data_IF_725460729524
#
_entry.id   IF_725460729524
#
_cell.length_a   1.000
_cell.length_b   1.000
_cell.length_c   1.000
_cell.angle_alpha   90.00
_cell.angle_beta   90.00
_cell.angle_gamma   90.00
#
_symmetry.space_group_name_H-M   'P 1'
#
loop_
_entity.id
_entity.type
_entity.pdbx_description
1 polymer ?
#
# COMPACT_ATOMS: atom_id res chain seq x y z
N UNK A 1 33.59 -9.61 -6.73
CA UNK A 1 32.55 -8.68 -7.56
C UNK A 1 31.30 -9.50 -7.76
N UNK A 2 30.96 -10.43 -8.16
CA UNK A 2 29.44 -10.92 -8.48
C UNK A 2 28.92 -10.41 -7.31
N UNK A 3 29.20 -10.81 -6.47
CA UNK A 3 28.17 -11.36 -4.82
C UNK A 3 27.73 -9.45 -4.64
N UNK A 4 28.58 -8.48 -5.09
CA UNK A 4 28.35 -6.72 -4.65
C UNK A 4 26.92 -6.65 -5.55
N UNK A 5 27.71 -6.92 -6.85
CA UNK A 5 26.56 -7.02 -7.86
C UNK A 5 24.96 -7.50 -7.85
N UNK A 6 25.01 -8.41 -7.00
CA UNK A 6 23.79 -9.49 -6.69
C UNK A 6 23.18 -8.14 -5.90
N UNK A 7 24.16 -8.21 -4.64
CA UNK A 7 23.28 -6.97 -3.20
C UNK A 7 22.68 -6.13 -4.05
N UNK A 8 23.38 -5.26 -4.91
CA UNK A 8 22.99 -3.80 -5.49
C UNK A 8 21.84 -4.18 -6.26
N UNK A 9 21.82 -5.52 -7.46
CA UNK A 9 20.45 -5.45 -7.78
C UNK A 9 19.29 -6.07 -7.04
N UNK A 10 19.07 -6.44 -5.37
CA UNK A 10 17.83 -6.77 -4.95
C UNK A 10 17.96 -5.21 -4.26
N UNK A 11 18.60 -4.42 -3.75
CA UNK A 11 18.72 -3.11 -3.48
C UNK A 11 17.61 -2.34 -4.48
N UNK A 12 17.83 -2.36 -5.42
CA UNK A 12 17.08 -1.40 -6.72
C UNK A 12 15.96 -2.47 -7.33
N UNK A 13 16.02 -3.52 -7.16
CA UNK A 13 14.56 -4.24 -7.57
C UNK A 13 13.38 -3.85 -6.23
N UNK A 14 13.70 -3.56 -5.03
CA UNK A 14 12.95 -3.24 -3.58
C UNK A 14 12.21 -1.95 -4.08
N UNK A 15 13.18 -1.25 -4.74
CA UNK A 15 12.63 0.37 -5.00
C UNK A 15 12.44 0.46 -6.46
N UNK A 16 11.84 -1.06 -7.01
CA UNK A 16 10.93 -1.03 -8.18
C UNK A 16 12.19 -0.56 -9.36
N UNK A 17 13.27 0.15 -9.21
CA UNK A 17 14.30 0.43 -10.16
C UNK A 17 14.77 -1.09 -11.13
N UNK A 18 13.79 -1.39 -11.74
CA UNK A 18 14.34 -2.84 -12.59
C UNK A 18 14.86 -2.70 -13.77
N UNK A 19 15.09 -1.87 -14.22
CA UNK A 19 16.31 -1.73 -15.47
C UNK A 19 17.49 -1.95 -14.60
N UNK A 20 17.70 -1.32 -13.39
CA UNK A 20 18.93 -0.80 -12.78
C UNK A 20 19.46 -2.36 -12.46
N UNK A 21 18.68 -2.56 -11.70
CA UNK A 21 18.65 -4.10 -11.36
C UNK A 21 19.19 -5.38 -12.03
N UNK A 22 18.04 -5.24 -13.38
CA UNK A 22 18.75 -6.33 -14.43
C UNK A 22 19.94 -5.99 -14.71
N UNK A 23 20.45 -4.46 -15.30
CA UNK A 23 21.44 -4.50 -15.44
C UNK A 23 22.92 -5.05 -14.13
N UNK A 24 22.57 -4.79 -13.08
CA UNK A 24 23.67 -5.43 -11.93
C UNK A 24 23.24 -6.80 -12.23
N UNK A 25 22.20 -7.31 -12.62
CA UNK A 25 22.67 -9.12 -11.95
C UNK A 25 23.79 -9.49 -14.14
N UNK A 26 23.33 -8.47 -14.98
CA UNK A 26 24.25 -9.06 -15.83
C UNK A 26 25.64 -8.50 -15.78
N UNK A 27 25.69 -7.86 -14.78
CA UNK A 27 27.09 -7.66 -14.71
C UNK A 27 27.81 -8.62 -14.09
N UNK A 28 27.04 -8.96 -12.90
CA UNK A 28 27.01 -10.29 -11.91
C UNK A 28 27.49 -11.65 -12.69
N UNK A 29 26.54 -11.88 -13.93
CA UNK A 29 26.44 -12.71 -14.58
C UNK A 29 28.14 -12.87 -15.52
N UNK A 30 28.26 -11.75 -15.82
CA UNK A 30 29.18 -11.34 -16.79
C UNK A 30 30.82 -11.58 -15.63
N UNK A 31 31.17 -11.01 -14.86
CA UNK A 31 31.86 -11.64 -13.84
C UNK A 31 31.79 -13.33 -13.48
N UNK A 32 30.65 -13.94 -13.30
CA UNK A 32 30.81 -15.27 -13.19
C UNK A 32 31.20 -15.95 -14.09
N UNK A 33 31.02 -15.83 -15.27
CA UNK A 33 31.67 -16.26 -16.92
C UNK A 33 33.29 -16.21 -16.82
N UNK A 34 33.68 -15.00 -16.30
CA UNK A 34 35.28 -14.33 -16.65
C UNK A 34 35.64 -15.44 -15.51
N UNK A 35 35.51 -15.56 -14.23
CA UNK A 35 35.76 -16.68 -13.39
C UNK A 35 35.70 -17.92 -13.55
N UNK A 36 34.53 -18.49 -13.91
CA UNK A 36 34.64 -19.72 -15.16
C UNK A 36 36.10 -19.92 -16.10
N UNK A 37 36.42 -19.00 -16.65
CA UNK A 37 37.35 -18.92 -17.69
C UNK A 37 38.90 -19.45 -16.77
N UNK A 38 38.84 -18.33 -15.58
CA UNK A 38 40.16 -18.85 -14.57
C UNK A 38 39.96 -19.77 -13.73
N UNK A 39 38.79 -20.42 -13.34
CA UNK A 39 38.65 -21.07 -12.02
C UNK A 39 39.82 -22.82 -12.78
N UNK A 40 39.97 -23.18 -11.41
CA UNK A 40 40.92 -24.31 -11.36
C UNK A 40 39.94 -25.51 -12.21
N UNK A 41 40.79 -26.89 -12.71
CA UNK A 41 39.72 -28.04 -13.16
C UNK A 41 39.02 -28.85 -12.32
N UNK A 42 38.63 -28.15 -10.75
CA UNK A 42 37.90 -28.30 -10.04
C UNK A 42 36.67 -28.61 -10.43
N UNK A 43 35.97 -29.57 -10.90
CA UNK A 43 34.39 -29.97 -11.54
C UNK A 43 33.58 -28.91 -10.45
N UNK A 44 33.88 -29.34 -9.22
CA UNK A 44 32.84 -28.75 -7.73
C UNK A 44 32.81 -27.12 -8.05
N UNK A 45 33.96 -26.64 -8.22
CA UNK A 45 33.96 -25.18 -8.36
C UNK A 45 33.47 -24.87 -9.58
N UNK A 46 33.88 -25.05 -10.33
CA UNK A 46 32.97 -24.93 -12.09
C UNK A 46 31.39 -25.10 -11.97
N UNK A 47 31.14 -26.21 -11.60
CA UNK A 47 29.63 -26.37 -11.34
C UNK A 47 28.77 -25.34 -10.56
N UNK A 48 29.76 -24.95 -9.10
CA UNK A 48 28.72 -24.68 -8.20
C UNK A 48 28.51 -22.96 -8.90
N UNK A 49 29.89 -22.44 -9.87
CA UNK A 49 30.03 -21.19 -10.45
C UNK A 49 29.09 -21.23 -11.55
N UNK A 50 28.76 -22.55 -12.20
CA UNK A 50 27.46 -22.24 -13.64
C UNK A 50 26.12 -22.08 -12.58
N UNK A 51 26.12 -22.77 -11.56
CA UNK A 51 24.89 -22.81 -11.03
C UNK A 51 23.90 -21.36 -10.15
N UNK A 52 25.66 -20.38 -10.10
CA UNK A 52 25.48 -19.15 -9.98
C UNK A 52 24.83 -18.35 -11.00
N UNK A 53 25.46 -18.75 -12.30
CA UNK A 53 25.60 -17.78 -13.47
C UNK A 53 23.69 -17.96 -13.75
N UNK A 54 23.48 -19.66 -13.80
CA UNK A 54 21.99 -19.92 -13.79
C UNK A 54 20.93 -18.84 -13.46
N UNK A 55 21.48 -19.17 -11.87
CA UNK A 55 20.56 -18.07 -11.03
C UNK A 55 20.81 -16.49 -11.72
N UNK A 56 21.65 -16.00 -11.55
CA UNK A 56 21.49 -14.75 -12.38
C UNK A 56 20.75 -14.24 -13.55
N UNK A 57 20.38 -15.48 -14.25
CA UNK A 57 19.73 -15.46 -15.52
C UNK A 57 18.67 -15.62 -14.88
N UNK A 58 18.10 -16.39 -14.39
CA UNK A 58 16.70 -16.43 -13.71
C UNK A 58 16.33 -15.39 -12.87
N UNK A 59 17.01 -14.83 -12.95
CA UNK A 59 17.01 -13.19 -11.57
C UNK A 59 16.32 -12.06 -12.65
N UNK A 60 17.20 -12.04 -14.07
CA UNK A 60 16.87 -11.21 -14.76
C UNK A 60 15.58 -11.49 -15.72
N UNK A 61 15.10 -12.72 -16.10
CA UNK A 61 13.75 -13.14 -16.33
C UNK A 61 12.77 -12.68 -15.20
N UNK A 62 12.88 -12.95 -14.27
CA UNK A 62 11.91 -12.71 -13.13
C UNK A 62 11.74 -11.20 -13.28
N UNK A 63 12.73 -10.33 -13.10
CA UNK A 63 12.60 -8.80 -12.97
C UNK A 63 12.35 -8.41 -14.08
N UNK A 64 12.72 -8.83 -15.35
CA UNK A 64 11.72 -8.65 -16.54
C UNK A 64 9.97 -8.92 -16.81
N UNK A 65 9.43 -9.54 -16.08
CA UNK A 65 8.04 -10.01 -15.97
C UNK A 65 7.89 -8.71 -14.57
N UNK A 66 8.33 -8.89 -13.92
CA UNK A 66 7.79 -7.84 -12.38
C UNK A 66 7.58 -6.27 -13.27
N UNK A 67 8.90 -6.25 -14.06
CA UNK A 67 8.67 -5.27 -14.91
C UNK A 67 7.70 -4.57 -15.51
N UNK A 68 7.32 -5.02 -16.66
CA UNK A 68 6.31 -5.71 -17.33
C UNK A 68 4.80 -5.11 -16.80
N UNK A 69 4.68 -5.79 -15.86
CA UNK A 69 3.83 -5.95 -15.10
C UNK A 69 3.31 -4.56 -14.05
N UNK A 70 4.61 -3.98 -13.60
CA UNK A 70 4.33 -2.85 -13.12
C UNK A 70 4.19 -1.83 -13.86
N UNK A 71 4.89 -1.68 -15.28
CA UNK A 71 4.06 -1.20 -15.96
C UNK A 71 2.65 -1.18 -16.56
N UNK A 72 2.23 -1.78 -16.50
CA UNK A 72 0.46 -2.33 -17.03
C UNK A 72 -0.33 -1.91 -15.68
N UNK A 73 0.44 -2.03 -14.52
CA UNK A 73 -0.33 -1.73 -13.05
C UNK A 73 -0.15 0.23 -13.30
N UNK A 74 1.05 0.43 -13.92
CA UNK A 74 1.22 2.07 -13.68
C UNK A 74 0.53 2.88 -15.23
N UNK A 75 0.19 2.34 -15.90
CA UNK A 75 -0.36 2.59 -17.09
C UNK A 75 -2.10 2.56 -16.77
N UNK A 76 -2.31 1.80 -16.36
CA UNK A 76 -4.36 1.50 -15.64
C UNK A 76 -4.50 2.17 -14.76
N UNK A 77 -3.54 2.66 -13.56
CA UNK A 77 -3.96 4.34 -12.48
C UNK A 77 -3.82 5.26 -13.52
N UNK A 78 -3.03 5.35 -14.54
CA UNK A 78 -2.90 6.67 -14.99
C UNK A 78 -4.08 6.53 -15.92
N UNK A 79 -4.47 5.79 -16.76
CA UNK A 79 -6.02 5.58 -17.15
C UNK A 79 -6.80 6.40 -16.30
N UNK A 80 -7.07 5.61 -15.13
CA UNK A 80 -8.12 5.86 -14.22
C UNK A 80 -8.23 7.00 -13.70
N UNK A 81 -6.70 7.98 -13.61
CA UNK A 81 -6.70 9.45 -12.91
C UNK A 81 -7.18 9.98 -13.86
N UNK A 82 -6.76 9.51 -15.53
CA UNK A 82 -7.67 10.41 -16.48
C UNK A 82 -8.90 10.61 -16.86
N UNK A 83 -9.38 9.30 -16.86
CA UNK A 83 -10.88 9.05 -16.99
C UNK A 83 -11.90 9.38 -15.66
N UNK A 84 -11.19 9.93 -14.56
CA UNK A 84 -11.98 10.13 -13.53
C UNK A 84 -11.51 11.53 -12.91
N UNK A 85 -11.21 12.54 -13.20
CA UNK A 85 -10.13 13.63 -12.60
C UNK A 85 -11.44 14.08 -11.43
N UNK A 86 -12.70 14.00 -11.39
CA UNK A 86 -13.42 14.42 -10.57
C UNK A 86 -13.82 13.69 -9.33
N UNK A 87 -14.15 12.18 -9.47
CA UNK A 87 -13.49 11.55 -7.94
C UNK A 87 -12.09 11.92 -7.08
N UNK A 88 -11.65 12.24 -8.08
CA UNK A 88 -9.98 12.38 -7.03
C UNK A 88 -10.35 13.86 -6.48
N UNK A 89 -10.52 14.82 -7.66
CA UNK A 89 -10.80 16.03 -7.26
C UNK A 89 -12.25 16.08 -5.98
N UNK A 90 -13.55 15.23 -5.79
CA UNK A 90 -14.28 15.27 -4.77
C UNK A 90 -13.59 14.37 -3.46
N UNK A 91 -12.45 13.58 -3.88
CA UNK A 91 -11.91 12.72 -2.60
C UNK A 91 -10.81 13.70 -2.12
N UNK A 92 -10.37 14.79 -2.58
CA UNK A 92 -9.03 15.79 -2.03
C UNK A 92 -9.88 17.11 -1.59
N UNK A 93 -11.06 17.29 -2.02
CA UNK A 93 -11.88 17.87 -1.42
C UNK A 93 -12.67 17.90 0.08
N UNK A 94 -12.86 16.89 -0.14
CA UNK A 94 -13.53 15.71 1.19
C UNK A 94 -12.22 15.57 2.22
N UNK A 95 -10.79 15.43 2.02
CA UNK A 95 -10.36 15.61 2.61
C UNK A 95 -9.97 17.16 3.10
N UNK A 96 -9.85 17.91 2.43
CA UNK A 96 -9.45 19.38 2.61
C UNK A 96 -10.66 19.62 3.64
N UNK A 97 -12.02 19.54 3.42
CA UNK A 97 -13.13 19.53 4.55
C UNK A 97 -12.29 19.27 5.78
N UNK A 98 -12.03 18.07 5.87
CA UNK A 98 -11.42 16.88 7.51
C UNK A 98 -10.66 17.53 7.71
N UNK A 99 -9.74 18.24 6.94
CA UNK A 99 -8.69 18.82 7.66
C UNK A 99 -8.09 20.53 8.34
N UNK A 100 -9.43 21.07 7.66
CA UNK A 100 -10.04 22.03 8.22
C UNK A 100 -11.13 22.05 9.75
N UNK A 101 -11.87 20.69 9.77
CA UNK A 101 -12.62 20.75 10.73
C UNK A 101 -12.13 20.08 11.84
N UNK A 102 -10.33 19.20 11.50
CA UNK A 102 -9.49 19.06 12.37
C UNK A 102 -8.86 20.09 12.95
N UNK A 103 -8.65 21.30 12.60
CA UNK A 103 -7.58 22.35 12.93
C UNK A 103 -8.35 23.10 13.46
N UNK A 104 -9.75 23.07 13.06
CA UNK A 104 -11.26 24.02 13.54
C UNK A 104 -10.95 23.26 15.41
N UNK A 105 -10.86 21.95 15.12
CA UNK A 105 -11.44 21.26 16.96
C UNK A 105 -10.29 21.93 17.55
N UNK A 106 -8.78 21.81 16.89
CA UNK A 106 -7.83 21.96 17.53
C UNK A 106 -7.58 23.37 18.14
N UNK A 107 -7.66 24.09 17.29
CA UNK A 107 -7.91 25.50 18.15
C UNK A 107 -8.69 25.94 18.89
N UNK A 108 -10.37 25.53 18.43
CA UNK A 108 -11.04 25.62 20.07
C UNK A 108 -10.54 25.09 21.17
N UNK A 109 -10.22 23.88 21.11
CA UNK A 109 -9.45 22.86 22.27
C UNK A 109 -8.05 23.87 22.84
N UNK A 110 -7.64 25.00 22.09
CA UNK A 110 -6.49 26.05 22.54
C UNK A 110 -6.53 26.71 23.30
N UNK A 111 -8.10 27.38 22.68
CA UNK A 111 -8.85 28.97 23.01
C UNK A 111 -9.53 27.71 24.03
N UNK A 112 -10.23 27.41 24.36
CA UNK A 112 -10.94 26.60 25.84
C UNK A 112 -9.51 26.69 27.14
N UNK A 113 -8.02 26.11 26.60
CA UNK A 113 -7.29 26.17 27.28
C UNK A 113 -6.72 27.11 27.76
N UNK A 114 -6.22 28.33 26.89
CA UNK A 114 -6.28 29.98 27.45
C UNK A 114 -6.77 30.43 28.05
N UNK A 115 -8.25 30.11 27.82
CA UNK A 115 -9.00 30.70 28.84
C UNK A 115 -9.57 30.41 30.03
N UNK A 116 -9.10 28.77 30.19
CA UNK A 116 -8.79 28.41 31.53
C UNK A 116 -7.97 28.60 32.34
N UNK A 117 -6.88 28.79 31.93
CA UNK A 117 -5.33 28.95 32.17
C UNK A 117 -5.35 30.96 32.91
N UNK A 118 -5.99 31.47 31.75
CA UNK A 118 -6.65 33.08 32.65
C UNK A 118 -7.39 32.68 33.95
N UNK A 119 -8.43 32.02 34.23
CA UNK A 119 -9.03 32.03 34.81
C UNK A 119 -8.14 31.74 36.04
N UNK A 120 -7.44 30.74 35.87
CA UNK A 120 -6.83 29.87 36.83
C UNK A 120 -5.60 31.09 37.36
N UNK A 121 -5.11 31.74 36.79
CA UNK A 121 -3.82 32.64 37.59
C UNK A 121 -4.42 34.01 37.54
N UNK A 122 -5.90 34.37 38.28
CA UNK A 122 -6.09 35.70 38.57
C UNK A 122 -6.34 35.61 40.16
N UNK A 123 -5.36 36.36 40.79
CA UNK A 123 -5.63 36.54 42.65
C UNK A 123 -6.81 37.90 42.31
N UNK A 124 -7.47 37.80 43.60
CA UNK A 124 -8.19 38.96 44.36
C UNK A 124 -9.55 39.42 43.88
N UNK A 125 -9.51 40.28 42.77
CA UNK A 125 -10.64 41.50 42.99
C UNK A 125 -11.41 41.65 41.21
N UNK A 126 -11.03 40.94 40.18
CA UNK A 126 -11.72 41.40 39.21
C UNK A 126 -12.52 40.35 39.38
N UNK A 127 -12.62 39.02 39.42
CA UNK A 127 -13.43 37.68 39.61
C UNK A 127 -14.74 37.93 39.31
N UNK A 128 -15.17 38.32 39.52
CA UNK A 128 -16.95 38.42 39.35
C UNK A 128 -17.33 38.64 37.87
N UNK A 129 -16.82 40.02 37.28
CA UNK A 129 -17.36 40.61 35.94
C UNK A 129 -16.40 39.45 34.99
N UNK A 130 -15.40 39.18 35.31
CA UNK A 130 -14.38 38.61 34.14
C UNK A 130 -14.58 36.96 34.11
N UNK A 131 -15.45 36.30 35.12
CA UNK A 131 -16.25 35.25 35.57
C UNK A 131 -17.10 34.66 34.53
N UNK A 132 -18.18 36.01 34.95
CA UNK A 132 -19.21 35.52 33.91
C UNK A 132 -19.35 35.79 32.29
N UNK A 133 -18.21 36.98 31.90
CA UNK A 133 -18.08 36.85 30.27
C UNK A 133 -17.32 35.52 29.99
N UNK A 134 -16.26 34.97 30.79
CA UNK A 134 -15.43 34.02 30.70
C UNK A 134 -16.78 32.82 30.99
N UNK A 135 -17.51 32.71 31.35
CA UNK A 135 -19.00 31.57 31.88
C UNK A 135 -19.22 31.38 30.05
N UNK A 136 -19.79 32.60 29.93
CA UNK A 136 -21.02 33.11 28.62
C UNK A 136 -19.87 32.18 27.22
N UNK A 137 -18.31 32.91 26.99
CA UNK A 137 -17.49 32.12 26.33
C UNK A 137 -17.30 30.70 26.30
N UNK A 138 -17.05 29.68 27.62
CA UNK A 138 -17.57 28.87 27.91
C UNK A 138 -17.98 27.70 27.23
N UNK A 139 -19.43 28.33 27.53
CA UNK A 139 -20.53 27.76 26.64
C UNK A 139 -20.74 28.29 25.14
N UNK A 140 -20.41 29.18 24.80
CA UNK A 140 -20.57 29.43 23.45
C UNK A 140 -18.76 28.29 22.61
N UNK A 141 -18.14 28.26 23.49
CA UNK A 141 -17.26 27.22 23.10
C UNK A 141 -17.45 25.97 23.01
N UNK A 142 -18.18 25.36 24.34
CA UNK A 142 -18.86 24.06 24.14
C UNK A 142 -19.86 23.84 23.37
N UNK A 143 -20.52 24.99 22.99
CA UNK A 143 -21.64 24.88 21.95
C UNK A 143 -20.85 24.85 20.29
N UNK A 144 -20.28 25.09 20.34
CA UNK A 144 -19.06 25.36 19.29
C UNK A 144 -18.65 23.43 18.87
N UNK A 145 -18.14 23.31 19.78
CA UNK A 145 -17.45 22.04 20.20
C UNK A 145 -18.56 20.57 19.82
N UNK A 146 -19.53 21.04 20.97
CA UNK A 146 -20.92 19.96 19.86
C UNK A 146 -20.99 20.31 18.32
N UNK A 147 -21.10 21.39 17.96
CA UNK A 147 -21.58 21.27 16.48
C UNK A 147 -20.79 20.57 15.77
N UNK A 148 -19.03 20.95 16.21
CA UNK A 148 -17.80 19.87 15.45
C UNK A 148 -17.89 18.72 15.91
N UNK A 149 -18.29 18.05 17.07
CA UNK A 149 -18.57 16.40 17.14
C UNK A 149 -19.57 15.81 16.34
N UNK A 150 -21.07 16.78 16.40
CA UNK A 150 -22.00 16.35 15.53
C UNK A 150 -21.53 16.24 13.79
N UNK A 151 -20.92 17.43 13.60
CA UNK A 151 -20.50 17.08 11.87
C UNK A 151 -19.16 16.01 12.12
N UNK A 152 -18.72 15.40 12.85
CA UNK A 152 -17.70 14.39 12.72
C UNK A 152 -18.83 13.07 12.78
N UNK A 153 -19.83 13.30 13.45
CA UNK A 153 -20.47 11.77 13.74
C UNK A 153 -20.91 11.62 12.72
N UNK A 154 -21.74 12.97 11.43
CA UNK A 154 -22.62 12.57 10.39
C UNK A 154 -21.33 12.33 9.82
N UNK A 155 -20.05 12.58 9.34
CA UNK A 155 -19.18 12.25 8.29
C UNK A 155 -18.91 10.76 8.50
N UNK A 156 -18.78 10.20 9.87
CA UNK A 156 -18.61 9.00 10.25
C UNK A 156 -19.97 8.01 9.42
N UNK A 157 -21.03 8.33 9.46
CA UNK A 157 -22.07 8.03 9.24
C UNK A 157 -22.14 7.72 7.98
N UNK A 158 -21.88 9.02 7.24
CA UNK A 158 -22.03 9.03 5.84
C UNK A 158 -20.62 7.95 5.21
N UNK A 159 -19.37 8.07 5.75
CA UNK A 159 -18.48 6.79 5.48
C UNK A 159 -18.97 5.32 5.57
N UNK A 160 -19.61 4.86 6.72
CA UNK A 160 -20.35 3.78 6.78
C UNK A 160 -21.64 3.51 5.99
N UNK A 161 -21.85 4.29 5.11
CA UNK A 161 -22.88 4.04 4.39
C UNK A 161 -21.95 3.86 3.00
N UNK A 162 -21.25 4.96 2.43
CA UNK A 162 -20.44 5.03 1.11
C UNK A 162 -19.72 3.27 1.10
N UNK A 163 -18.98 2.94 2.37
CA UNK A 163 -18.49 1.67 2.68
C UNK A 163 -19.44 0.41 2.12
N UNK A 164 -20.82 0.87 2.92
CA UNK A 164 -21.64 -0.20 2.59
C UNK A 164 -21.89 -0.53 0.86
N UNK A 165 -21.75 0.89 0.35
CA UNK A 165 -22.44 0.90 -0.62
C UNK A 165 -21.19 0.52 -2.02
N UNK A 166 -20.37 0.56 -1.81
CA UNK A 166 -18.87 0.31 -2.37
C UNK A 166 -19.03 -0.91 -2.00
N UNK A 167 -18.94 -2.39 -0.90
CA UNK A 167 -18.95 -3.48 -0.74
C UNK A 167 -20.22 -3.86 -1.35
N UNK A 168 -21.55 -3.30 -1.77
CA UNK A 168 -22.19 -3.77 -2.22
C UNK A 168 -21.91 -3.81 -4.29
N UNK A 169 -21.64 -2.89 -4.76
CA UNK A 169 -20.69 -2.76 -6.07
C UNK A 169 -19.88 -3.64 -5.93
N UNK A 170 -19.09 -3.92 -5.30
CA UNK A 170 -18.27 -4.89 -5.13
C UNK A 170 -18.66 -6.35 -5.50
N UNK A 171 -19.56 -6.56 -4.51
CA UNK A 171 -20.33 -8.19 -4.94
C UNK A 171 -21.27 -8.29 -5.85
N UNK A 172 -21.85 -7.25 -6.53
CA UNK A 172 -22.51 -7.01 -8.23
C UNK A 172 -21.66 -7.51 -8.90
N UNK A 173 -20.31 -7.12 -8.79
CA UNK A 173 -19.08 -6.67 -9.85
C UNK A 173 -18.62 -8.83 -9.84
N UNK A 174 -18.35 -9.14 -8.60
CA UNK A 174 -17.92 -9.79 -8.30
C UNK A 174 -18.78 -11.53 -8.44
N UNK A 175 -20.07 -11.29 -8.74
CA UNK A 175 -21.22 -11.90 -9.43
C UNK A 175 -21.79 -11.85 -10.68
N UNK A 176 -21.39 -11.00 -11.30
CA UNK A 176 -21.40 -10.97 -12.63
C UNK A 176 -20.25 -11.38 -13.51
N UNK A 177 -18.89 -11.41 -12.89
CA UNK A 177 -17.49 -11.85 -13.24
C UNK A 177 -17.65 -13.34 -12.85
N UNK A 178 -18.65 -14.32 -13.01
CA UNK A 178 -18.64 -15.28 -12.28
C UNK A 178 -20.26 -16.24 -12.93
N UNK A 179 -20.95 -15.09 -14.04
CA UNK A 179 -21.86 -15.54 -14.52
C UNK A 179 -21.67 -15.67 -16.18
N UNK A 180 -20.38 -15.62 -16.89
CA UNK A 180 -19.88 -15.26 -18.29
C UNK A 180 -19.41 -16.96 -18.16
N UNK A 181 -19.48 -18.29 -17.69
CA UNK A 181 -18.25 -19.39 -18.45
C UNK A 181 -19.50 -20.25 -18.47
N UNK A 182 -20.79 -20.63 -18.86
CA UNK A 182 -21.44 -21.97 -19.49
C UNK A 182 -22.10 -21.31 -20.80
N UNK A 183 -21.47 -21.71 -22.01
CA UNK A 183 -21.85 -22.03 -22.84
C UNK A 183 -20.52 -21.92 -24.30
N UNK A 184 -19.78 -23.05 -24.50
CA UNK A 184 -18.92 -23.33 -25.80
C UNK A 184 -20.21 -23.81 -26.86
N UNK A 185 -20.34 -23.45 -27.38
CA UNK A 185 -21.08 -23.80 -29.06
C UNK A 185 -20.50 -23.22 -30.36
N UNK A 186 -20.24 -24.17 -31.03
CA UNK A 186 -19.49 -23.80 -32.38
C UNK A 186 -20.30 -22.76 -33.46
N UNK A 187 -19.57 -22.10 -34.03
CA UNK A 187 -19.88 -21.20 -35.36
C UNK A 187 -19.32 -20.71 -36.06
N UNK A 188 -18.96 -21.25 -37.48
CA UNK A 188 -17.52 -20.46 -38.53
C UNK A 188 -18.48 -18.78 -38.90
N UNK A 189 -17.61 -17.82 -38.94
CA UNK A 189 -17.70 -16.79 -40.13
C UNK A 189 -17.15 -15.12 -39.21
N UNK A 190 -16.59 -14.91 -39.78
CA UNK A 190 -15.82 -13.36 -39.86
C UNK A 190 -17.27 -12.04 -40.54
N UNK A 191 -16.37 -10.65 -40.61
CA UNK A 191 -15.46 -10.19 -40.12
C UNK A 191 -15.41 -9.27 -39.10
N UNK A 192 -14.25 -8.20 -38.66
CA UNK A 192 -13.92 -7.43 -37.74
C UNK A 192 -14.97 -6.31 -37.72
N UNK A 193 -15.22 -5.41 -36.31
CA UNK A 193 -14.76 -4.31 -36.12
C UNK A 193 -15.95 -4.11 -34.86
N UNK A 194 -15.15 -4.35 -33.49
CA UNK A 194 -16.15 -3.87 -33.08
C UNK A 194 -15.62 -4.19 -31.36
N UNK A 195 -14.66 -5.41 -31.17
CA UNK A 195 -14.69 -6.92 -30.24
C UNK A 195 -13.27 -6.20 -29.64
N UNK A 196 -12.51 -5.66 -30.00
CA UNK A 196 -10.92 -5.28 -29.36
C UNK A 196 -11.19 -3.92 -28.47
N UNK A 197 -12.28 -2.90 -28.19
CA UNK A 197 -11.94 -2.30 -27.07
C UNK A 197 -12.66 -3.08 -25.71
N UNK A 198 -13.71 -3.99 -25.92
CA UNK A 198 -14.13 -4.43 -24.59
C UNK A 198 -13.47 -5.60 -23.91
N UNK A 199 -12.42 -6.28 -25.36
CA UNK A 199 -11.27 -7.31 -24.07
C UNK A 199 -9.68 -6.55 -23.34
N UNK A 200 -9.60 -5.16 -23.63
CA UNK A 200 -8.98 -4.62 -23.11
C UNK A 200 -9.33 -4.38 -21.56
N UNK A 201 -10.07 -4.12 -21.72
CA UNK A 201 -10.68 -3.69 -20.23
C UNK A 201 -11.00 -4.79 -19.03
N UNK A 202 -11.43 -6.07 -19.44
CA UNK A 202 -11.66 -7.43 -19.15
C UNK A 202 -10.21 -7.92 -18.69
N UNK A 203 -9.36 -7.66 -19.50
CA UNK A 203 -7.52 -8.18 -19.07
C UNK A 203 -6.89 -7.03 -18.55
N UNK A 204 -7.54 -5.62 -18.35
CA UNK A 204 -7.12 -4.91 -16.90
C UNK A 204 -7.78 -5.30 -15.80
N UNK A 205 -9.04 -5.58 -15.85
CA UNK A 205 -9.62 -6.15 -14.59
C UNK A 205 -9.21 -7.17 -14.06
N UNK A 206 -8.97 -8.34 -14.91
CA UNK A 206 -8.15 -9.29 -14.42
C UNK A 206 -6.72 -9.13 -13.63
N UNK A 207 -5.97 -8.21 -14.15
CA UNK A 207 -4.56 -8.19 -13.65
C UNK A 207 -5.11 -7.50 -12.71
N UNK A 208 -5.95 -6.21 -12.63
CA UNK A 208 -6.08 -5.47 -11.22
C UNK A 208 -6.66 -6.39 -10.08
N UNK A 209 -7.20 -7.36 -10.41
CA UNK A 209 -7.56 -8.36 -8.80
C UNK A 209 -5.84 -9.03 -9.06
N UNK A 210 -5.64 -9.63 -9.98
CA UNK A 210 -4.51 -10.52 -9.14
C UNK A 210 -3.03 -9.50 -8.77
N UNK A 211 -3.15 -7.85 -9.05
CA UNK A 211 -2.48 -6.95 -8.27
C UNK A 211 -2.98 -6.63 -6.86
N UNK A 212 -4.34 -7.11 -6.64
CA UNK A 212 -4.71 -6.65 -5.06
C UNK A 212 -4.21 -8.02 -4.20
N UNK A 213 -4.32 -9.28 -5.41
CA UNK A 213 -4.01 -10.39 -4.38
C UNK A 213 -2.39 -10.52 -4.24
N UNK A 214 -2.01 -9.69 -4.43
CA UNK A 214 -0.59 -9.29 -4.57
C UNK A 214 0.20 -8.57 -3.27
N UNK A 215 -0.73 -7.88 -2.59
CA UNK A 215 -1.37 -7.22 -1.07
C UNK A 215 -1.35 -8.58 -0.18
N UNK A 216 -1.74 -9.88 -0.75
CA UNK A 216 -2.37 -10.71 0.33
C UNK A 216 -1.40 -11.66 0.40
N UNK A 217 -0.23 -11.71 0.00
CA UNK A 217 1.10 -12.31 0.26
C UNK A 217 1.30 -12.39 1.90
N UNK A 218 0.17 -12.81 2.79
CA UNK A 218 0.71 -13.46 4.45
C UNK A 218 2.63 -13.82 4.16
N UNK A 219 3.21 -13.34 5.03
CA UNK A 219 4.20 -13.76 5.51
C UNK A 219 4.18 -15.27 5.57
N UNK A 220 5.16 -15.88 4.70
CA UNK A 220 5.33 -17.72 4.72
C UNK A 220 5.16 -17.59 6.21
N UNK A 221 4.41 -18.38 6.94
CA UNK A 221 4.43 -19.27 8.42
C UNK A 221 5.46 -19.14 8.68
N UNK A 222 6.30 -18.42 9.88
CA UNK A 222 7.72 -18.81 10.17
C UNK A 222 7.40 -20.64 10.80
N UNK A 223 8.59 -21.00 10.20
CA UNK A 223 8.60 -22.88 10.88
C UNK A 223 7.97 -22.25 12.32
N UNK A 224 7.69 -23.00 13.03
CA UNK A 224 7.82 -22.81 14.88
C UNK A 224 9.30 -22.84 15.07
N UNK A 225 9.97 -21.91 15.68
CA UNK A 225 10.39 -21.31 16.21
C UNK A 225 10.85 -22.82 17.74
N UNK A 226 11.46 -23.92 17.50
CA UNK A 226 11.52 -24.74 18.25
C UNK A 226 12.75 -24.46 19.05
N UNK A 227 12.64 -23.51 20.13
CA UNK A 227 13.43 -23.28 21.21
C UNK A 227 14.51 -24.05 21.48
N UNK A 228 15.96 -24.13 21.53
CA UNK A 228 16.66 -25.25 21.96
C UNK A 228 16.13 -25.48 23.30
N UNK A 229 16.23 -27.00 23.33
CA UNK A 229 16.07 -27.46 24.81
C UNK A 229 17.48 -26.86 25.44
N UNK A 230 17.21 -26.44 26.22
CA UNK A 230 18.36 -26.24 27.77
C UNK A 230 17.92 -27.33 28.38
N UNK A 231 19.03 -28.17 28.93
CA UNK A 231 19.26 -28.71 29.34
C UNK A 231 20.24 -28.33 30.21
N UNK A 232 19.23 -27.57 31.60
CA UNK A 232 20.10 -27.11 32.51
C UNK A 232 20.09 -27.81 33.78
N UNK A 233 20.36 -29.42 34.10
CA UNK A 233 20.58 -29.77 35.03
C UNK A 233 21.90 -28.87 36.08
N UNK A 234 21.42 -28.60 37.34
CA UNK A 234 21.92 -28.23 38.77
C UNK A 234 22.06 -26.59 38.80
N UNK A 235 20.92 -26.19 38.76
CA UNK A 235 20.37 -25.32 39.78
C UNK A 235 19.62 -26.01 40.80
N UNK A 236 19.85 -26.64 41.49
CA UNK A 236 19.24 -27.24 42.94
C UNK A 236 20.57 -27.55 43.69
N UNK A 237 20.35 -26.63 44.82
CA UNK A 237 21.54 -26.74 45.93
C UNK A 237 22.94 -25.70 45.78
N UNK A 238 22.57 -24.16 46.30
CA UNK A 238 22.74 -23.51 47.74
C UNK A 238 22.41 -22.60 47.65
#
# INVERSE_FOLDING_TARGET
>A
MAHVYGRRAEHHAKHRRFDEAIDNHRKAASYIEEALKIAPQSAIVRESLQLQRKYHTKQIEFLRHKKQQYERYVKALEYQRKRNPEFLAKQLEKIEKYNELQVAIYQNLNDTESLLGSMAGNDGTERRRNSATAVEDLISLNHSLHVLVHRMTQNIDEYAVENETLKEKLSLFEREAGGERVTMGAGKGGPEKGRRERLSALETGRDALEAIEFHREEIPALAPLELPKFDLPEFENN
#
